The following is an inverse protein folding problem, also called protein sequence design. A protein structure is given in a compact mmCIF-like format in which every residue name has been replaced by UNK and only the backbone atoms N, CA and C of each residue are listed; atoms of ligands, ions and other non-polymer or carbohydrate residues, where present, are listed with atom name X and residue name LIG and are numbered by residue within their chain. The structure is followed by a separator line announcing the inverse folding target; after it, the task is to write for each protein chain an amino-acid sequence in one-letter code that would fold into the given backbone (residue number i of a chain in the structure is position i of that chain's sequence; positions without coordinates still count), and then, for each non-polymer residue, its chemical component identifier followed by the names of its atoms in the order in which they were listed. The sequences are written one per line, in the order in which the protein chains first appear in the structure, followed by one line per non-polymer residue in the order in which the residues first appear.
data_IF_951666733636
#
_entry.id   IF_951666733636
#
_cell.length_a   1.000
_cell.length_b   1.000
_cell.length_c   1.000
_cell.angle_alpha   90.00
_cell.angle_beta   90.00
_cell.angle_gamma   90.00
#
_symmetry.space_group_name_H-M   'P 1'
#
loop_
_entity.id
_entity.type
_entity.pdbx_description
1 polymer ?
#
# COMPACT_ATOMS: atom_id res chain seq x y z
N UNK A 1 1.60 33.71 -13.22
CA UNK A 1 2.47 32.60 -12.99
C UNK A 1 1.26 31.95 -11.73
N UNK A 2 0.59 32.80 -10.74
CA UNK A 2 0.15 31.69 -9.55
C UNK A 2 -1.61 31.09 -9.96
N UNK A 3 -2.11 31.33 -11.23
CA UNK A 3 -3.05 30.70 -11.95
C UNK A 3 -2.49 29.42 -12.51
N UNK A 4 -1.71 29.02 -12.58
CA UNK A 4 -0.82 27.66 -13.08
C UNK A 4 -0.85 26.65 -11.78
N UNK A 5 0.02 27.60 -11.00
CA UNK A 5 0.25 26.76 -9.66
C UNK A 5 -1.29 26.03 -9.05
N UNK A 6 -2.62 26.64 -9.51
CA UNK A 6 -3.87 26.86 -9.15
C UNK A 6 -4.29 25.54 -9.69
N UNK A 7 -4.24 25.27 -10.61
CA UNK A 7 -4.28 23.76 -11.75
C UNK A 7 -3.97 22.50 -11.24
N UNK A 8 -2.80 22.61 -10.87
CA UNK A 8 -2.00 21.31 -10.60
C UNK A 8 -2.36 21.12 -9.33
N UNK A 9 -2.72 22.32 -8.17
CA UNK A 9 -3.03 21.80 -7.04
C UNK A 9 -4.72 21.33 -6.87
N UNK A 10 -5.38 21.45 -7.55
CA UNK A 10 -6.95 21.40 -7.67
C UNK A 10 -6.93 19.81 -8.16
N UNK A 11 -6.55 19.50 -9.21
CA UNK A 11 -6.18 17.96 -10.15
C UNK A 11 -5.76 17.24 -9.29
N UNK A 12 -4.33 17.56 -8.15
CA UNK A 12 -3.89 16.52 -7.41
C UNK A 12 -4.99 16.36 -6.44
N UNK A 13 -5.38 17.32 -5.59
CA UNK A 13 -6.95 17.24 -4.71
C UNK A 13 -7.94 16.18 -5.60
N UNK A 14 -8.38 16.73 -6.33
CA UNK A 14 -9.42 15.47 -6.98
C UNK A 14 -8.77 14.54 -7.46
N UNK A 15 -7.38 14.00 -7.77
CA UNK A 15 -6.52 12.55 -8.11
C UNK A 15 -7.13 12.10 -6.16
N UNK A 16 -6.62 12.78 -5.36
CA UNK A 16 -6.47 12.48 -4.25
C UNK A 16 -8.12 12.11 -3.39
N UNK A 17 -8.84 12.53 -4.09
CA UNK A 17 -10.29 12.31 -3.95
C UNK A 17 -10.96 10.69 -4.55
N UNK A 18 -10.62 10.85 -5.32
CA UNK A 18 -10.99 9.45 -6.40
C UNK A 18 -10.24 8.25 -5.99
N UNK A 19 -9.14 8.59 -5.43
CA UNK A 19 -8.09 7.09 -5.30
C UNK A 19 -9.13 6.10 -4.43
N UNK A 20 -9.59 6.12 -2.96
CA UNK A 20 -10.13 5.64 -2.17
C UNK A 20 -11.27 5.06 -3.26
N UNK A 21 -12.04 5.56 -4.01
CA UNK A 21 -13.44 5.33 -4.60
C UNK A 21 -12.80 3.64 -5.90
N UNK A 22 -11.63 3.81 -6.50
CA UNK A 22 -11.01 2.96 -7.22
C UNK A 22 -12.04 2.63 -8.39
N UNK A 23 -11.95 3.44 -9.26
CA UNK A 23 -13.22 3.01 -10.35
C UNK A 23 -11.82 2.83 -11.41
N UNK A 24 -12.00 1.61 -11.75
CA UNK A 24 -10.93 0.18 -12.18
C UNK A 24 -10.30 1.14 -13.70
N UNK A 25 -11.35 1.96 -14.32
CA UNK A 25 -10.22 2.38 -15.65
C UNK A 25 -10.16 3.88 -15.41
N UNK A 26 -10.61 4.92 -14.60
CA UNK A 26 -11.13 6.16 -14.52
C UNK A 26 -9.50 6.58 -13.79
N UNK A 27 -9.25 6.03 -12.82
CA UNK A 27 -8.30 7.22 -11.90
C UNK A 27 -6.79 6.99 -12.21
N UNK A 28 -6.51 5.69 -12.58
CA UNK A 28 -4.67 5.81 -13.25
C UNK A 28 -4.46 7.23 -14.36
N UNK A 29 -6.07 6.85 -15.42
CA UNK A 29 -5.38 7.91 -17.04
C UNK A 29 -6.04 9.22 -16.40
N UNK A 30 -7.11 9.63 -15.70
CA UNK A 30 -7.10 10.91 -15.24
C UNK A 30 -5.92 11.36 -14.09
N UNK A 31 -5.59 10.64 -13.13
CA UNK A 31 -4.68 10.96 -12.68
C UNK A 31 -3.17 11.83 -13.41
N UNK A 32 -2.74 10.67 -14.17
CA UNK A 32 -1.84 10.72 -14.82
C UNK A 32 -1.92 12.24 -15.93
N UNK A 33 -3.29 12.18 -16.59
CA UNK A 33 -3.60 13.77 -17.42
C UNK A 33 -3.47 14.56 -16.50
N UNK A 34 -4.22 14.46 -15.44
CA UNK A 34 -4.44 15.90 -14.54
C UNK A 34 -2.94 15.96 -14.48
N UNK A 35 -2.13 15.69 -13.97
CA UNK A 35 -0.99 15.77 -13.36
C UNK A 35 -0.15 15.89 -14.81
N UNK A 36 0.14 15.49 -16.11
CA UNK A 36 0.95 15.98 -16.90
C UNK A 36 0.07 17.26 -17.30
N UNK A 37 -0.74 17.71 -17.27
CA UNK A 37 -0.90 18.94 -17.58
C UNK A 37 -0.89 19.89 -16.57
N UNK A 38 -0.72 19.74 -15.36
CA UNK A 38 0.00 20.29 -14.39
C UNK A 38 1.41 20.54 -14.08
N UNK A 39 2.10 19.17 -14.95
CA UNK A 39 3.64 19.54 -14.85
C UNK A 39 3.87 20.30 -16.20
N UNK A 40 3.18 20.29 -17.92
CA UNK A 40 3.81 21.07 -18.33
C UNK A 40 3.05 22.74 -18.03
N UNK A 41 2.08 22.73 -18.10
CA UNK A 41 1.99 24.44 -17.42
C UNK A 41 2.37 25.37 -16.64
N UNK A 42 3.64 24.35 -16.15
CA UNK A 42 4.16 25.11 -15.04
C UNK A 42 5.38 25.62 -15.02
N UNK A 43 6.03 25.40 -16.25
CA UNK A 43 7.35 25.62 -16.75
C UNK A 43 8.55 26.02 -15.50
N UNK A 44 8.53 25.16 -14.52
CA UNK A 44 9.57 25.18 -13.52
C UNK A 44 9.87 24.10 -13.56
N UNK A 45 11.09 23.97 -13.97
CA UNK A 45 11.96 23.03 -14.36
C UNK A 45 13.43 22.80 -13.11
N UNK A 46 13.73 21.90 -12.48
CA UNK A 46 14.43 21.19 -11.96
C UNK A 46 14.82 19.45 -11.20
N UNK A 47 15.96 19.47 -12.36
CA UNK A 47 16.47 17.91 -12.45
C UNK A 47 16.59 17.55 -10.81
N UNK A 48 16.33 16.51 -10.61
CA UNK A 48 16.94 15.60 -9.44
C UNK A 48 17.53 14.29 -10.12
N UNK A 49 18.54 14.55 -10.80
CA UNK A 49 19.01 13.52 -11.39
C UNK A 49 18.78 11.88 -10.84
N UNK A 50 19.02 11.70 -9.29
CA UNK A 50 19.02 10.87 -8.63
C UNK A 50 17.47 10.50 -8.94
N UNK A 51 16.76 10.89 -8.31
CA UNK A 51 15.35 10.80 -8.51
C UNK A 51 15.19 10.16 -10.27
N UNK A 52 14.95 10.76 -10.91
CA UNK A 52 14.53 10.30 -12.30
C UNK A 52 15.58 9.24 -12.59
N UNK A 53 16.45 8.58 -12.30
CA UNK A 53 17.82 7.57 -12.71
C UNK A 53 17.07 6.26 -11.97
N UNK A 54 16.37 6.19 -10.83
CA UNK A 54 15.51 5.59 -9.84
C UNK A 54 14.64 5.00 -10.95
N UNK A 55 13.64 6.08 -10.77
CA UNK A 55 12.15 5.80 -11.31
C UNK A 55 12.70 5.27 -13.08
N UNK A 56 13.21 5.87 -14.02
CA UNK A 56 13.60 5.69 -15.65
C UNK A 56 14.35 4.33 -15.64
N UNK A 57 14.97 3.55 -14.52
CA UNK A 57 15.32 2.32 -14.46
C UNK A 57 14.40 1.55 -14.05
N UNK A 58 13.55 1.56 -13.14
CA UNK A 58 12.19 0.79 -13.34
C UNK A 58 11.36 0.72 -14.34
N UNK A 59 11.52 2.08 -14.84
CA UNK A 59 10.14 1.64 -16.45
C UNK A 59 10.96 0.98 -17.26
N UNK A 60 12.47 1.10 -17.31
CA UNK A 60 13.01 0.54 -18.29
C UNK A 60 13.18 -1.08 -18.30
N UNK A 61 13.34 -1.60 -16.82
CA UNK A 61 13.54 -2.89 -17.02
C UNK A 61 12.26 -3.47 -17.09
N UNK A 62 11.48 -2.95 -16.57
CA UNK A 62 9.86 -3.22 -16.70
C UNK A 62 9.61 -3.71 -18.17
N UNK A 63 9.94 -2.51 -18.92
CA UNK A 63 9.57 -2.90 -20.37
C UNK A 63 11.04 -3.61 -21.39
N UNK A 64 12.06 -3.85 -20.51
CA UNK A 64 13.18 -4.76 -21.40
C UNK A 64 12.99 -6.10 -20.82
N UNK A 65 12.21 -6.73 -19.59
CA UNK A 65 11.50 -7.80 -19.43
C UNK A 65 10.87 -8.68 -19.81
N UNK A 66 9.81 -7.59 -20.88
CA UNK A 66 8.72 -8.21 -21.95
C UNK A 66 9.59 -8.72 -22.79
N UNK A 67 11.13 -8.80 -23.19
CA UNK A 67 11.23 -9.12 -24.85
C UNK A 67 11.86 -10.51 -24.40
N UNK A 68 12.39 -11.09 -23.52
CA UNK A 68 12.30 -12.06 -23.23
C UNK A 68 11.39 -13.30 -22.19
N UNK A 69 10.02 -12.51 -21.94
CA UNK A 69 8.69 -13.26 -21.16
C UNK A 69 8.36 -14.28 -22.77
N UNK A 70 8.06 -15.40 -22.02
CA UNK A 70 6.62 -16.12 -22.92
C UNK A 70 5.63 -15.38 -23.46
N UNK A 71 5.31 -14.79 -22.31
CA UNK A 71 4.04 -14.13 -22.34
C UNK A 71 3.98 -12.76 -22.20
N UNK A 72 4.35 -12.30 -23.46
CA UNK A 72 4.47 -10.93 -23.59
C UNK A 72 3.12 -9.80 -23.77
N UNK A 73 2.08 -10.32 -24.26
CA UNK A 73 0.92 -9.72 -24.01
C UNK A 73 0.13 -9.33 -22.78
N UNK A 74 0.75 -10.83 -21.70
CA UNK A 74 0.40 -10.39 -20.78
C UNK A 74 1.43 -9.30 -19.52
N UNK A 75 2.73 -9.46 -19.92
CA UNK A 75 3.64 -8.71 -19.98
C UNK A 75 3.78 -7.08 -20.29
N UNK A 76 3.15 -7.36 -21.40
CA UNK A 76 2.48 -5.36 -21.56
C UNK A 76 1.58 -5.39 -20.85
N UNK A 77 0.73 -5.80 -20.83
CA UNK A 77 -0.40 -5.48 -19.88
C UNK A 77 -0.01 -4.86 -18.34
N UNK A 78 0.97 -5.50 -17.94
CA UNK A 78 1.58 -5.40 -16.37
C UNK A 78 2.69 -4.22 -16.49
N UNK A 79 3.17 -3.74 -17.40
CA UNK A 79 4.00 -2.41 -17.98
C UNK A 79 3.39 -1.08 -17.57
N UNK A 80 2.02 -1.79 -18.08
CA UNK A 80 0.97 -0.49 -18.31
C UNK A 80 0.42 -0.61 -16.90
N UNK A 81 0.14 -1.27 -16.43
CA UNK A 81 -0.22 -1.47 -14.80
C UNK A 81 0.68 -0.60 -13.82
N UNK A 82 1.87 -0.56 -14.04
CA UNK A 82 2.84 -0.33 -13.09
C UNK A 82 3.65 1.18 -13.64
N UNK A 83 2.95 1.43 -15.02
CA UNK A 83 3.50 2.88 -15.76
C UNK A 83 3.04 4.10 -14.78
N UNK A 84 2.73 4.37 -13.83
CA UNK A 84 1.96 5.52 -13.17
C UNK A 84 3.18 5.36 -12.20
N UNK A 85 3.93 4.59 -11.70
CA UNK A 85 4.69 4.99 -10.17
C UNK A 85 5.88 5.61 -11.20
N UNK A 86 6.24 5.03 -12.46
CA UNK A 86 7.45 5.09 -12.79
C UNK A 86 7.35 6.78 -13.28
N UNK A 87 6.28 6.90 -14.39
CA UNK A 87 6.20 8.06 -15.15
C UNK A 87 5.81 9.54 -13.87
N UNK A 88 5.31 9.12 -12.70
CA UNK A 88 4.99 9.99 -11.96
C UNK A 88 6.48 10.21 -10.99
N UNK A 89 7.19 9.23 -10.53
CA UNK A 89 8.48 9.64 -10.35
C UNK A 89 9.10 10.40 -10.98
N UNK A 90 9.33 10.14 -12.21
CA UNK A 90 10.24 11.39 -12.98
C UNK A 90 9.21 12.40 -13.61
N UNK A 91 8.11 12.65 -13.99
CA UNK A 91 7.42 14.12 -13.81
C UNK A 91 7.68 15.04 -12.01
N UNK A 92 7.20 14.80 -11.64
CA UNK A 92 7.47 15.42 -10.24
C UNK A 92 8.91 15.18 -9.76
N UNK A 93 9.71 14.42 -10.34
CA UNK A 93 11.07 14.48 -10.54
C UNK A 93 12.14 16.30 -10.99
N UNK A 94 11.35 16.35 -12.20
CA UNK A 94 11.32 17.18 -13.04
C UNK A 94 10.92 18.60 -12.51
N UNK A 95 9.86 18.33 -12.03
CA UNK A 95 9.31 19.80 -11.19
C UNK A 95 9.43 20.19 -9.92
N UNK A 96 9.64 21.63 -9.74
CA UNK A 96 9.59 22.66 -8.73
C UNK A 96 8.66 23.40 -8.13
N UNK A 97 8.28 23.73 -7.48
CA UNK A 97 7.45 24.43 -6.63
C UNK A 97 7.51 25.12 -5.15
N UNK A 98 7.67 26.10 -5.05
CA UNK A 98 8.44 26.52 -4.09
C UNK A 98 6.52 26.03 -2.51
N UNK A 99 5.54 25.80 -3.34
CA UNK A 99 4.65 25.27 -2.05
C UNK A 99 4.18 24.07 -2.09
N UNK A 100 5.39 23.14 -2.66
CA UNK A 100 5.58 21.63 -2.43
C UNK A 100 4.96 21.14 -1.13
N UNK A 101 5.45 21.30 -0.13
CA UNK A 101 5.18 21.04 1.32
C UNK A 101 3.56 21.05 1.33
N UNK A 102 2.93 22.50 1.35
CA UNK A 102 1.76 22.91 1.68
C UNK A 102 0.82 21.21 1.08
N UNK A 103 0.66 21.73 -0.42
CA UNK A 103 -0.25 20.44 -1.42
C UNK A 103 0.27 19.55 -1.39
N UNK A 104 1.43 18.27 -0.48
CA UNK A 104 1.85 17.42 -0.04
C UNK A 104 0.48 17.43 1.22
N UNK A 105 0.84 18.11 1.97
CA UNK A 105 -0.16 18.04 3.38
C UNK A 105 -1.53 18.10 2.88
N UNK A 106 -1.99 18.94 1.95
CA UNK A 106 -3.61 19.09 1.72
C UNK A 106 -3.90 17.73 0.57
N UNK A 107 -3.45 17.22 0.12
CA UNK A 107 -3.65 16.02 -0.80
C UNK A 107 -3.52 15.36 -0.10
N UNK A 108 -2.59 14.86 0.66
CA UNK A 108 -2.85 13.95 2.27
C UNK A 108 -4.16 14.01 2.58
N UNK A 109 -4.41 14.79 3.20
CA UNK A 109 -5.66 14.98 4.41
C UNK A 109 -7.04 14.60 3.25
N UNK A 110 -6.63 15.37 1.99
CA UNK A 110 -7.88 15.19 1.15
C UNK A 110 -8.11 13.66 0.56
N UNK A 111 -7.20 12.96 0.93
CA UNK A 111 -7.11 11.84 0.46
C UNK A 111 -7.55 10.38 1.68
N UNK A 112 -7.36 11.27 2.42
CA UNK A 112 -7.26 10.75 4.17
C UNK A 112 -9.39 11.17 4.53
N UNK A 113 -9.39 12.11 4.34
CA UNK A 113 -10.76 12.42 4.54
C UNK A 113 -11.32 11.62 3.36
N UNK A 114 -11.37 11.14 2.14
CA UNK A 114 -12.08 10.57 1.16
C UNK A 114 -11.83 8.77 1.30
N UNK A 115 -11.04 8.47 1.80
CA UNK A 115 -10.85 7.35 2.55
C UNK A 115 -11.82 7.21 3.50
N UNK A 116 -11.98 7.91 4.49
CA UNK A 116 -12.94 7.77 5.57
C UNK A 116 -14.41 7.98 4.98
N UNK A 117 -14.99 8.97 4.32
CA UNK A 117 -16.01 8.74 3.45
C UNK A 117 -16.22 7.20 2.98
N UNK A 118 -15.57 6.98 1.83
CA UNK A 118 -15.58 5.69 1.43
C UNK A 118 -16.11 4.57 2.34
N UNK A 119 -15.01 4.55 3.72
CA UNK A 119 -15.39 3.53 4.23
C UNK A 119 -16.35 3.73 5.22
N UNK A 120 -16.75 4.82 5.40
CA UNK A 120 -18.16 4.59 6.11
C UNK A 120 -19.30 4.86 5.22
N UNK A 121 -19.28 4.73 3.71
CA UNK A 121 -20.02 4.32 3.16
C UNK A 121 -20.50 2.35 2.62
N UNK A 122 -19.11 1.84 2.56
CA UNK A 122 -19.25 0.61 2.56
C UNK A 122 -19.45 -0.26 3.73
N UNK A 123 -19.37 0.24 4.74
CA UNK A 123 -19.57 -0.24 5.93
C UNK A 123 -21.22 -0.27 6.43
N UNK A 124 -21.78 1.24 5.62
CA UNK A 124 -23.07 1.10 5.86
C UNK A 124 -23.62 0.39 4.84
N UNK A 125 -23.56 0.17 3.86
CA UNK A 125 -23.97 -0.47 2.30
C UNK A 125 -23.56 -1.92 3.31
N UNK A 126 -22.57 -2.45 3.55
CA UNK A 126 -22.95 -3.86 3.83
C UNK A 126 -23.45 -4.21 5.30
N UNK A 127 -23.65 -3.05 6.15
CA UNK A 127 -24.77 -3.38 7.17
C UNK A 127 -26.27 -3.33 6.53
N UNK A 128 -26.67 -2.71 5.68
CA UNK A 128 -27.96 -2.39 5.13
C UNK A 128 -28.05 -4.17 4.10
N UNK A 129 -27.20 -4.26 3.46
CA UNK A 129 -27.38 -5.47 2.72
C UNK A 129 -27.39 -6.61 3.02
N UNK A 130 -26.56 -7.07 4.01
CA UNK A 130 -25.87 -8.12 4.67
C UNK A 130 -26.12 -8.31 5.76
N UNK A 131 -27.56 -7.31 6.62
CA UNK A 131 -27.70 -7.43 8.34
C UNK A 131 -26.29 -7.57 9.19
N UNK A 132 -25.32 -7.84 9.21
CA UNK A 132 -24.61 -8.28 10.33
C UNK A 132 -23.05 -8.08 9.66
N UNK A 133 -21.72 -7.72 10.25
CA UNK A 133 -20.75 -7.39 10.19
C UNK A 133 -19.85 -8.83 9.43
N UNK A 134 -20.11 -8.81 8.25
CA UNK A 134 -19.51 -10.08 7.51
C UNK A 134 -18.69 -9.31 7.07
N UNK A 135 -17.05 -9.51 7.45
CA UNK A 135 -15.72 -8.79 6.41
C UNK A 135 -15.49 -9.58 5.44
N UNK A 136 -16.54 -10.46 4.61
CA UNK A 136 -16.33 -10.69 3.05
C UNK A 136 -17.51 -10.13 2.45
N UNK A 137 -18.86 -9.26 3.15
CA UNK A 137 -19.10 -8.35 3.00
C UNK A 137 -18.71 -6.80 2.01
N UNK A 138 -17.27 -6.30 3.00
CA UNK A 138 -16.76 -4.99 2.93
C UNK A 138 -16.16 -5.07 1.83
N UNK A 139 -16.01 -5.70 0.93
CA UNK A 139 -15.52 -5.98 -0.76
C UNK A 139 -16.80 -4.80 -1.43
N UNK A 140 -16.35 -3.89 -1.65
CA UNK A 140 -17.14 -3.09 -3.25
C UNK A 140 -16.95 -3.43 -4.69
N UNK A 141 -17.60 -4.50 -4.24
CA UNK A 141 -17.99 -5.55 -5.40
C UNK A 141 -17.28 -5.93 -6.31
N UNK A 142 -16.24 -6.51 -5.54
CA UNK A 142 -14.82 -7.17 -5.93
C UNK A 142 -13.72 -6.22 -6.50
N UNK A 143 -14.12 -5.00 -6.40
CA UNK A 143 -12.73 -4.00 -6.75
C UNK A 143 -11.78 -3.86 -5.68
N UNK A 144 -11.96 -3.19 -4.85
CA UNK A 144 -10.81 -3.22 -3.83
C UNK A 144 -11.46 -4.23 -2.83
N UNK A 145 -9.65 -5.25 -3.18
CA UNK A 145 -9.78 -6.47 -1.90
C UNK A 145 -9.66 -6.14 -0.74
N UNK A 146 -9.76 -6.66 0.43
CA UNK A 146 -10.11 -6.35 1.78
C UNK A 146 -8.85 -6.01 2.58
N UNK A 147 -7.86 -6.72 1.99
CA UNK A 147 -5.92 -5.97 2.04
C UNK A 147 -5.94 -4.52 1.50
N UNK A 148 -6.01 -4.28 -0.01
CA UNK A 148 -5.71 -2.88 -0.43
C UNK A 148 -6.48 -2.48 0.34
N UNK A 149 -8.07 -2.15 0.76
CA UNK A 149 -8.93 -1.62 1.33
C UNK A 149 -7.88 -0.90 3.32
N UNK A 150 -8.36 -2.20 4.11
CA UNK A 150 -7.34 -1.68 5.09
C UNK A 150 -5.58 -1.49 4.60
N UNK A 151 -5.29 -1.25 3.77
CA UNK A 151 -3.81 -0.94 3.25
C UNK A 151 -4.51 0.92 3.37
N UNK A 152 -5.36 1.14 2.58
CA UNK A 152 -5.85 2.47 2.52
C UNK A 152 -6.27 3.06 4.11
N UNK A 153 -6.66 2.51 4.44
CA UNK A 153 -7.67 2.71 5.82
C UNK A 153 -6.39 2.87 7.14
N UNK A 154 -5.19 2.38 7.13
CA UNK A 154 -3.77 3.03 7.86
C UNK A 154 -2.83 4.01 7.49
N UNK A 155 -2.89 3.88 5.97
CA UNK A 155 -2.07 5.32 5.74
C UNK A 155 -3.15 6.55 5.92
N UNK A 156 -4.09 6.47 5.80
CA UNK A 156 -5.08 7.67 6.19
C UNK A 156 -5.16 8.30 7.61
N UNK A 157 -4.90 6.89 8.25
CA UNK A 157 -5.13 6.94 9.75
C UNK A 157 -3.91 7.77 10.24
N UNK A 158 -2.65 7.40 9.86
CA UNK A 158 -1.16 7.95 9.82
C UNK A 158 -1.33 9.20 9.08
N UNK A 159 -1.58 9.54 8.34
CA UNK A 159 -1.92 11.16 7.79
C UNK A 159 -2.85 11.99 8.92
N UNK A 160 -4.14 11.58 9.25
CA UNK A 160 -4.83 12.39 10.31
C UNK A 160 -4.47 12.48 11.40
N UNK A 161 -3.91 11.41 11.93
CA UNK A 161 -2.93 11.26 13.54
C UNK A 161 -2.20 12.74 13.98
N UNK A 162 -1.13 12.79 12.40
CA UNK A 162 0.06 13.84 12.97
C UNK A 162 -0.74 15.24 12.93
N UNK A 163 -1.78 15.58 12.81
CA UNK A 163 -2.26 16.46 13.67
C UNK A 163 -3.23 16.69 14.60
N UNK A 164 -3.90 15.49 15.23
CA UNK A 164 -4.41 15.63 16.29
C UNK A 164 -3.35 16.32 17.67
N UNK A 165 -2.06 16.52 17.99
CA UNK A 165 -1.22 17.20 18.46
C UNK A 165 -1.14 18.72 18.12
N UNK A 166 -1.73 19.49 17.18
CA UNK A 166 -1.62 20.62 17.10
C UNK A 166 -2.82 21.50 17.84
N UNK A 167 -2.19 22.64 18.19
CA UNK A 167 -3.44 23.30 19.78
C UNK A 167 -4.61 23.89 19.14
N UNK A 168 -5.10 23.10 18.02
CA UNK A 168 -7.07 23.42 18.31
C UNK A 168 -7.98 22.34 18.46
N UNK A 169 -8.34 22.30 19.88
CA UNK A 169 -9.41 21.20 20.75
C UNK A 169 -9.83 20.81 19.79
N UNK A 170 -10.95 21.32 18.84
CA UNK A 170 -12.10 20.95 18.27
C UNK A 170 -12.05 20.08 16.86
N UNK A 171 -11.13 20.45 16.15
CA UNK A 171 -10.56 20.17 15.43
C UNK A 171 -9.83 18.84 15.24
N UNK A 172 -8.91 18.36 16.53
CA UNK A 172 -8.15 17.70 17.03
C UNK A 172 -9.15 16.41 18.07
N UNK A 173 -10.10 16.54 17.90
CA UNK A 173 -11.00 15.46 18.83
C UNK A 173 -12.31 14.85 17.60
N UNK A 174 -12.24 15.75 16.52
CA UNK A 174 -12.95 15.26 15.11
C UNK A 174 -12.00 13.77 14.64
N UNK A 175 -10.29 14.59 14.40
CA UNK A 175 -9.38 13.75 13.94
C UNK A 175 -9.49 12.27 14.38
N UNK A 176 -9.34 12.36 15.92
CA UNK A 176 -9.31 11.10 16.59
C UNK A 176 -10.15 10.38 16.64
N UNK A 177 -11.72 10.60 16.41
CA UNK A 177 -12.43 9.99 16.33
C UNK A 177 -12.40 9.60 14.93
N UNK A 178 -12.36 10.25 13.65
CA UNK A 178 -11.66 9.82 12.89
C UNK A 178 -10.92 8.37 12.18
N UNK A 179 -9.66 9.04 13.13
CA UNK A 179 -8.36 7.94 13.52
C UNK A 179 -9.36 6.58 14.01
N UNK A 180 -9.64 6.63 14.64
CA UNK A 180 -10.74 5.49 15.66
C UNK A 180 -11.48 4.75 14.77
N UNK A 181 -11.69 5.35 13.70
CA UNK A 181 -13.01 4.51 13.20
C UNK A 181 -12.29 3.91 11.45
N UNK A 182 -11.00 4.38 11.20
CA UNK A 182 -10.32 3.83 10.33
C UNK A 182 -9.93 2.71 10.67
N UNK A 183 -9.00 3.03 12.08
CA UNK A 183 -8.71 1.86 12.57
C UNK A 183 -9.28 0.95 13.11
N UNK A 184 -10.66 1.03 13.54
CA UNK A 184 -11.65 0.02 13.85
C UNK A 184 -11.92 -0.80 12.19
N UNK A 185 -11.81 -0.21 11.11
CA UNK A 185 -11.90 -0.31 9.67
C UNK A 185 -11.07 -1.83 9.46
N UNK A 186 -10.07 -1.06 10.09
CA UNK A 186 -8.89 -2.34 9.71
C UNK A 186 -8.90 -3.42 10.76
N UNK A 187 -9.61 -3.28 11.75
CA UNK A 187 -10.07 -4.88 12.61
C UNK A 187 -10.95 -5.36 12.05
N UNK A 188 -12.20 -4.76 11.50
CA UNK A 188 -13.32 -5.14 10.86
C UNK A 188 -12.85 -6.35 9.33
N UNK A 189 -11.91 -5.64 8.87
CA UNK A 189 -11.85 -6.12 7.36
C UNK A 189 -10.34 -7.33 7.58
N UNK A 190 -9.68 -7.43 8.80
CA UNK A 190 -9.13 -9.09 9.34
C UNK A 190 -8.29 -9.15 8.52
N UNK A 191 -7.04 -8.39 7.58
CA UNK A 191 -6.50 -8.56 6.85
C UNK A 191 -5.17 -8.72 7.74
N UNK A 192 -4.78 -9.56 7.92
CA UNK A 192 -3.54 -10.37 9.23
C UNK A 192 -2.34 -9.70 9.51
N UNK A 193 -1.98 -9.41 8.37
CA UNK A 193 -0.70 -8.42 8.72
C UNK A 193 -0.89 -7.19 8.72
N UNK A 194 -2.02 -6.61 8.53
CA UNK A 194 -2.54 -5.16 8.85
C UNK A 194 -2.92 -5.34 10.46
N UNK A 195 -3.34 -6.45 10.98
CA UNK A 195 -3.77 -6.39 11.97
C UNK A 195 -2.19 -6.53 13.35
N UNK A 196 -1.23 -6.99 12.40
CA UNK A 196 -0.37 -6.84 13.05
C UNK A 196 0.45 -5.71 13.53
N UNK A 197 0.67 -5.51 12.23
CA UNK A 197 1.54 -4.06 11.66
C UNK A 197 0.85 -2.68 11.98
N UNK A 198 -0.72 -2.49 12.83
CA UNK A 198 -1.07 -1.22 12.64
C UNK A 198 -0.54 -1.19 14.58
N UNK A 199 -0.54 -2.10 15.09
CA UNK A 199 -0.02 -1.97 16.69
C UNK A 199 1.56 -1.18 16.88
N UNK A 200 2.04 -2.32 15.88
CA UNK A 200 3.66 -1.81 15.84
C UNK A 200 3.82 -0.18 15.31
N UNK A 201 3.08 -0.23 14.51
CA UNK A 201 3.62 1.28 13.74
C UNK A 201 3.21 2.19 14.71
N UNK A 202 1.56 2.10 15.76
CA UNK A 202 1.20 2.89 16.84
C UNK A 202 2.27 3.07 17.80
N UNK A 203 2.89 2.22 18.07
CA UNK A 203 3.67 1.80 19.30
C UNK A 203 4.77 2.35 18.78
N UNK A 204 5.60 2.74 17.54
CA UNK A 204 6.42 3.67 16.82
C UNK A 204 6.56 5.07 16.89
N UNK A 205 5.07 4.96 16.15
CA UNK A 205 5.12 6.69 16.34
C UNK A 205 4.77 6.76 17.54
N UNK A 206 3.81 6.03 18.90
CA UNK A 206 3.92 7.17 19.96
C UNK A 206 5.57 7.27 20.88
N UNK A 207 6.16 6.38 20.51
CA UNK A 207 7.71 6.45 21.12
C UNK A 207 8.62 7.55 20.29
N UNK A 208 8.35 7.65 19.36
CA UNK A 208 8.92 8.79 18.50
C UNK A 208 8.15 10.19 19.02
N UNK A 209 7.22 10.64 19.02
CA UNK A 209 6.20 11.44 19.80
C UNK A 209 6.42 11.86 20.80
N UNK A 210 7.00 10.79 22.25
CA UNK A 210 7.08 10.74 23.11
C UNK A 210 8.42 11.71 23.32
N UNK A 211 9.72 10.77 22.35
CA UNK A 211 10.89 11.46 22.48
C UNK A 211 11.22 12.86 21.89
N UNK A 212 9.68 13.40 21.10
CA UNK A 212 10.21 15.15 21.13
C UNK A 212 9.32 15.44 21.92
N UNK A 213 8.39 15.12 22.62
CA UNK A 213 7.35 15.92 23.08
C UNK A 213 7.31 15.66 25.15
N UNK A 214 8.50 15.67 25.36
CA UNK A 214 9.40 15.28 26.87
C UNK A 214 7.85 15.10 28.43
N UNK A 215 6.99 17.00 28.02
CA UNK A 215 6.51 17.18 28.71
C UNK A 215 5.09 16.37 28.41
N UNK A 216 4.79 16.08 27.98
CA UNK A 216 3.75 15.20 28.04
C UNK A 216 3.89 13.61 27.26
N UNK A 217 5.07 13.51 27.91
CA UNK A 217 5.28 11.64 27.83
C UNK A 217 4.35 10.83 28.27
N UNK A 218 4.45 11.46 29.67
CA UNK A 218 3.30 10.35 30.43
C UNK A 218 1.78 10.14 29.83
N UNK A 219 1.58 11.58 29.75
CA UNK A 219 0.29 11.14 28.45
C UNK A 219 -0.04 10.57 27.40
N UNK A 220 1.20 10.77 26.44
CA UNK A 220 1.48 9.56 25.39
C UNK A 220 1.59 8.07 25.69
N UNK A 221 2.16 7.49 26.43
CA UNK A 221 2.11 6.59 26.97
C UNK A 221 1.23 6.07 27.70
N UNK A 222 0.25 6.58 27.92
CA UNK A 222 -1.17 6.14 28.66
C UNK A 222 -1.70 6.03 27.55
N UNK A 223 -2.11 7.07 26.68
CA UNK A 223 -2.95 7.20 25.30
C UNK A 223 -2.57 5.81 24.41
N UNK A 224 -0.81 5.52 24.32
CA UNK A 224 -0.83 4.08 23.54
C UNK A 224 -1.23 3.25 23.81
N UNK A 225 -1.42 3.11 25.38
CA UNK A 225 -1.78 1.49 26.29
C UNK A 225 -3.44 1.49 25.86
N UNK A 226 -4.01 3.03 26.21
CA UNK A 226 -5.35 2.90 26.46
C UNK A 226 -5.17 2.34 24.65
N UNK A 227 -4.85 2.57 23.53
CA UNK A 227 -5.32 2.59 22.08
C UNK A 227 -5.24 1.01 21.79
N UNK A 228 -3.89 0.48 22.47
CA UNK A 228 -3.50 -0.65 22.12
C UNK A 228 -4.74 -1.55 23.15
N UNK A 229 -5.19 -1.58 24.05
CA UNK A 229 -6.04 -2.18 25.05
C UNK A 229 -7.26 -2.51 23.94
N UNK A 230 -7.64 -1.46 23.67
CA UNK A 230 -8.59 -0.98 22.84
C UNK A 230 -9.40 -1.96 21.58
N UNK A 231 -8.31 -1.62 20.93
CA UNK A 231 -7.75 -2.48 19.55
C UNK A 231 -7.51 -3.85 19.60
N UNK A 232 -7.15 -3.85 20.87
CA UNK A 232 -6.61 -5.77 21.14
C UNK A 232 -8.21 -6.46 21.87
N UNK A 233 -8.75 -5.53 22.60
CA UNK A 233 -10.28 -5.89 22.75
C UNK A 233 -10.77 -6.70 21.36
N UNK A 234 -11.35 -5.01 20.70
CA UNK A 234 -11.91 -5.37 19.58
C UNK A 234 -11.10 -6.96 18.91
N UNK A 235 -10.36 -6.94 18.55
CA UNK A 235 -9.52 -8.08 17.99
C UNK A 235 -9.58 -9.22 18.66
N UNK A 236 -10.09 -9.26 19.95
CA UNK A 236 -10.55 -10.95 21.09
C UNK A 236 -11.68 -10.92 21.30
N UNK A 237 -12.71 -9.57 21.08
CA UNK A 237 -14.45 -9.83 20.83
C UNK A 237 -14.62 -10.33 19.37
N UNK A 238 -14.09 -9.91 18.33
CA UNK A 238 -15.06 -10.35 16.85
C UNK A 238 -14.51 -11.42 16.70
N UNK A 239 -15.72 -12.06 16.13
CA UNK A 239 -15.04 -13.52 15.71
C UNK A 239 -14.24 -13.63 14.35
N UNK A 240 -14.47 -12.70 13.64
CA UNK A 240 -13.84 -12.67 12.53
C UNK A 240 -11.95 -12.31 12.52
N UNK A 241 -12.27 -10.76 13.36
CA UNK A 241 -10.12 -10.78 13.97
C UNK A 241 -9.61 -11.85 14.28
N UNK A 242 -10.61 -12.34 15.68
CA UNK A 242 -9.81 -13.60 16.46
C UNK A 242 -9.69 -15.07 15.16
N UNK A 243 -10.68 -15.47 15.15
CA UNK A 243 -10.95 -16.19 14.33
C UNK A 243 -9.46 -16.39 12.99
N UNK A 244 -9.25 -14.99 12.53
CA UNK A 244 -7.84 -14.96 11.75
C UNK A 244 -6.61 -15.00 12.34
N UNK A 245 -6.16 -14.92 14.27
CA UNK A 245 -5.32 -14.96 14.57
C UNK A 245 -5.11 -16.53 15.12
N UNK A 246 -6.46 -17.11 14.90
CA UNK A 246 -6.17 -18.53 15.17
C UNK A 246 -5.58 -19.30 14.15
N UNK A 247 -5.93 -18.67 12.96
CA UNK A 247 -5.79 -19.37 11.32
C UNK A 247 -4.07 -19.27 11.17
N UNK A 248 -3.72 -17.82 11.56
CA UNK A 248 -2.41 -17.69 11.71
C UNK A 248 -1.51 -18.79 12.39
N UNK A 249 -1.85 -18.62 13.73
CA UNK A 249 -1.36 -19.74 14.65
C UNK A 249 -0.90 -20.64 14.02
N UNK A 250 -2.44 -21.32 13.37
CA UNK A 250 -2.02 -22.64 12.78
C UNK A 250 -1.20 -22.94 11.27
N UNK A 251 -1.23 -21.73 10.96
CA UNK A 251 -0.47 -21.61 9.77
C UNK A 251 1.17 -21.87 10.15
N UNK A 252 1.43 -20.76 11.28
CA UNK A 252 2.96 -20.94 11.65
C UNK A 252 3.04 -22.39 12.06
N UNK A 253 2.23 -23.04 12.88
CA UNK A 253 2.50 -24.50 13.24
C UNK A 253 2.52 -25.59 12.51
N UNK A 254 2.33 -24.87 11.00
CA UNK A 254 2.13 -26.16 10.04
C UNK A 254 3.20 -26.45 8.99
N UNK A 255 3.93 -24.99 9.08
CA UNK A 255 5.20 -24.99 8.45
C UNK A 255 6.16 -26.42 8.22
N UNK A 256 5.67 -27.27 8.93
CA UNK A 256 6.32 -28.60 8.83
C UNK A 256 5.52 -29.66 7.61
N UNK A 257 4.68 -28.97 6.90
CA UNK A 257 3.47 -29.42 6.44
C UNK A 257 3.02 -30.80 5.89
N UNK A 258 2.67 -31.26 7.73
CA UNK A 258 1.70 -32.22 8.13
C UNK A 258 0.52 -31.36 8.81
N UNK A 259 -0.17 -30.53 7.83
CA UNK A 259 -1.56 -30.16 8.02
C UNK A 259 -2.40 -31.45 8.09
N UNK A 260 -3.05 -31.67 9.29
CA UNK A 260 -4.43 -32.50 9.35
C UNK A 260 -5.31 -32.00 8.87
N UNK A 261 -5.51 -32.17 7.32
CA UNK A 261 -6.58 -32.67 6.39
C UNK A 261 -7.61 -31.35 6.35
N UNK A 262 -7.42 -30.11 6.95
CA UNK A 262 -8.86 -28.79 6.91
C UNK A 262 -8.02 -27.25 6.61
N UNK A 263 -6.47 -27.00 7.03
CA UNK A 263 -6.29 -26.08 5.65
C UNK A 263 -4.93 -25.75 5.69
N UNK A 264 -4.81 -25.85 4.08
CA UNK A 264 -3.41 -25.49 3.71
C UNK A 264 -3.48 -23.67 3.58
N UNK A 265 -1.89 -23.64 3.76
CA UNK A 265 -1.53 -22.01 3.99
C UNK A 265 -0.81 -22.45 2.82
N UNK A 266 -2.05 -21.55 1.61
CA UNK A 266 -2.15 -21.47 0.31
C UNK A 266 -0.23 -20.56 0.30
N UNK A 267 -0.15 -19.82 0.65
CA UNK A 267 1.07 -18.74 0.70
C UNK A 267 2.63 -19.83 0.77
N UNK A 268 2.24 -20.29 1.69
CA UNK A 268 3.60 -21.36 1.72
C UNK A 268 4.02 -21.93 0.41
N UNK A 269 2.86 -22.57 -0.15
CA UNK A 269 3.09 -23.44 -1.21
C UNK A 269 3.22 -22.21 -2.32
N UNK A 270 2.44 -21.17 -2.37
CA UNK A 270 3.36 -19.95 -3.78
C UNK A 270 4.01 -19.72 -3.15
N UNK A 271 4.68 -19.23 -2.39
CA UNK A 271 6.30 -19.05 -2.36
C UNK A 271 6.99 -20.39 -2.43
N UNK A 272 7.16 -21.66 -2.14
CA UNK A 272 7.86 -22.61 -2.09
C UNK A 272 7.98 -22.81 -3.58
N UNK A 273 6.76 -22.50 -4.19
CA UNK A 273 6.87 -23.16 -5.79
C UNK A 273 7.39 -21.93 -6.36
N UNK A 274 6.94 -20.90 -5.89
CA UNK A 274 7.79 -19.57 -6.44
C UNK A 274 9.22 -19.41 -6.89
N UNK A 275 9.95 -20.22 -5.25
CA UNK A 275 11.10 -19.86 -5.84
C UNK A 275 11.70 -20.98 -6.41
N UNK A 276 10.88 -22.10 -6.79
CA UNK A 276 11.29 -22.72 -7.72
C UNK A 276 11.10 -22.06 -9.23
N UNK A 277 10.54 -21.03 -9.26
CA UNK A 277 10.53 -20.77 -10.53
C UNK A 277 11.89 -18.89 -10.31
N UNK A 278 12.38 -18.98 -9.61
CA UNK A 278 13.09 -17.64 -9.57
C UNK A 278 14.39 -18.68 -9.51
N UNK A 279 14.33 -19.73 -9.13
CA UNK A 279 15.89 -20.41 -9.70
C UNK A 279 16.43 -21.40 -10.64
N UNK A 280 14.58 -20.84 -11.76
CA UNK A 280 15.16 -21.27 -13.04
C UNK A 280 16.05 -20.06 -13.74
N UNK A 281 15.22 -18.93 -13.45
CA UNK A 281 16.73 -17.61 -13.95
C UNK A 281 16.41 -16.47 -13.01
N UNK A 282 17.63 -16.77 -11.94
CA UNK A 282 17.85 -15.71 -10.79
C UNK A 282 17.76 -14.46 -11.18
N UNK A 283 18.80 -13.89 -12.35
CA UNK A 283 19.09 -12.84 -12.14
C UNK A 283 18.45 -11.91 -13.14
N UNK A 284 17.57 -12.32 -14.04
CA UNK A 284 17.14 -11.37 -14.88
C UNK A 284 15.19 -11.86 -15.12
N UNK A 285 14.84 -13.03 -14.29
CA UNK A 285 13.59 -13.62 -14.16
C UNK A 285 13.33 -14.43 -15.27
N UNK A 286 12.08 -14.72 -15.20
CA UNK A 286 11.49 -15.46 -16.64
C UNK A 286 10.84 -14.65 -17.54
N UNK A 287 10.65 -12.99 -17.64
CA UNK A 287 10.07 -12.33 -18.18
C UNK A 287 9.16 -11.76 -17.20
N UNK A 288 8.77 -10.49 -17.72
CA UNK A 288 7.31 -9.78 -17.26
C UNK A 288 6.07 -10.57 -17.66
N UNK A 289 5.22 -11.01 -16.64
CA UNK A 289 3.96 -11.16 -17.25
C UNK A 289 4.01 -13.21 -17.26
N UNK A 290 5.44 -13.52 -17.23
CA UNK A 290 5.00 -15.06 -17.16
C UNK A 290 5.32 -15.54 -15.71
N UNK A 291 5.55 -14.54 -14.62
CA UNK A 291 5.78 -15.25 -13.37
C UNK A 291 4.71 -15.90 -12.92
N UNK A 292 3.31 -16.03 -13.00
CA UNK A 292 2.21 -16.51 -12.30
C UNK A 292 2.10 -17.82 -13.31
N UNK A 293 2.23 -17.51 -15.07
CA UNK A 293 1.93 -18.75 -15.60
C UNK A 293 3.13 -20.07 -15.32
N UNK A 294 3.93 -19.63 -15.01
CA UNK A 294 5.00 -20.50 -14.42
C UNK A 294 5.01 -20.82 -13.15
N UNK A 295 4.62 -20.43 -12.01
CA UNK A 295 3.94 -20.49 -11.21
C UNK A 295 2.90 -21.67 -10.93
N UNK A 296 1.59 -21.44 -11.96
CA UNK A 296 0.84 -21.89 -12.26
C UNK A 296 1.48 -23.83 -12.39
N UNK A 297 2.16 -23.67 -13.51
CA UNK A 297 2.97 -24.89 -14.38
C UNK A 297 3.70 -25.46 -13.19
N UNK A 298 4.15 -25.22 -12.00
CA UNK A 298 4.74 -25.78 -10.83
C UNK A 298 3.69 -26.03 -10.06
N UNK A 299 3.13 -25.49 -9.87
CA UNK A 299 1.47 -25.65 -8.82
C UNK A 299 0.81 -27.21 -9.19
N UNK A 300 0.60 -27.34 -10.71
CA UNK A 300 0.32 -28.41 -11.10
C UNK A 300 1.30 -29.79 -10.98
N UNK A 301 1.94 -29.70 -10.45
CA UNK A 301 3.51 -31.02 -9.69
C UNK A 301 2.76 -31.10 -8.04
N UNK A 302 2.23 -29.89 -7.40
CA UNK A 302 1.84 -30.09 -6.27
C UNK A 302 0.50 -30.79 -5.64
N UNK A 303 0.01 -31.92 -4.86
CA UNK A 303 -0.60 -32.76 -4.78
C UNK A 303 -1.56 -31.83 -3.19
N UNK A 304 -1.17 -30.56 -2.86
CA UNK A 304 -1.43 -29.48 -1.89
C UNK A 304 -2.85 -29.36 -2.49
N UNK A 305 -3.87 -30.18 -1.42
CA UNK A 305 -4.95 -29.39 -1.30
C UNK A 305 -5.65 -28.57 -0.40
N UNK A 306 -6.96 -27.58 -0.81
CA UNK A 306 -7.78 -26.67 0.21
C UNK A 306 -9.37 -27.12 0.38
N UNK A 307 -9.55 -26.85 1.52
CA UNK A 307 -11.34 -26.95 1.75
C UNK A 307 -11.83 -25.29 1.20
N UNK A 308 -12.63 -25.52 0.60
CA UNK A 308 -13.56 -24.21 0.47
C UNK A 308 -15.06 -24.58 0.67
N UNK A 309 -15.81 -23.87 1.44
CA UNK A 309 -16.84 -24.91 2.00
C UNK A 309 -16.70 -26.17 2.62
N UNK A 310 -17.37 -27.26 1.69
CA UNK A 310 -17.85 -28.43 1.98
C UNK A 310 -16.87 -29.29 0.76
N UNK A 311 -16.16 -28.78 0.09
CA UNK A 311 -15.59 -29.16 -1.39
C UNK A 311 -13.99 -28.78 -1.05
N UNK A 312 -12.97 -30.17 -1.52
CA UNK A 312 -11.82 -30.04 -1.57
C UNK A 312 -11.38 -29.52 -2.68
N UNK A 313 -10.53 -28.70 -3.05
CA UNK A 313 -9.49 -28.40 -4.38
C UNK A 313 -8.82 -28.20 -4.36
N UNK A 314 -7.77 -28.50 -5.78
CA UNK A 314 -6.24 -28.66 -5.60
C UNK A 314 -5.83 -27.38 -6.00
N UNK A 315 -4.65 -27.27 -5.64
CA UNK A 315 -3.88 -25.96 -5.51
C UNK A 315 -3.94 -25.22 -7.57
N UNK A 316 -3.68 -25.95 -7.94
CA UNK A 316 -3.65 -25.86 -9.38
C UNK A 316 -4.87 -25.68 -10.00
N UNK A 317 -6.06 -25.81 -9.43
CA UNK A 317 -7.27 -25.40 -10.26
C UNK A 317 -7.58 -24.15 -10.20
N UNK A 318 -6.70 -23.52 -9.33
CA UNK A 318 -7.06 -21.46 -9.26
C UNK A 318 -5.51 -21.68 -9.79
N UNK A 319 -5.76 -19.98 -10.69
CA UNK A 319 -4.67 -19.45 -10.84
C UNK A 319 -4.18 -17.96 -9.36
N UNK A 320 -3.24 -18.44 -8.93
CA UNK A 320 -2.65 -17.01 -7.85
C UNK A 320 -1.92 -16.53 -8.19
N UNK A 321 -1.61 -15.38 -8.11
CA UNK A 321 -0.21 -14.78 -7.55
C UNK A 321 0.73 -15.01 -6.80
N UNK A 322 1.73 -14.21 -6.17
CA UNK A 322 2.75 -14.98 -5.68
C UNK A 322 2.46 -14.56 -4.41
N UNK A 323 1.58 -13.53 -4.00
CA UNK A 323 1.40 -12.83 -2.73
C UNK A 323 2.59 -12.46 -1.90
N UNK A 324 3.89 -12.05 -2.63
CA UNK A 324 4.66 -11.48 -1.82
C UNK A 324 5.31 -10.48 -3.25
N UNK A 325 5.16 -9.16 -3.29
CA UNK A 325 5.96 -8.39 -4.04
C UNK A 325 7.45 -8.60 -4.50
N UNK A 326 8.21 -9.31 -3.13
CA UNK A 326 9.85 -9.28 -3.77
C UNK A 326 9.81 -10.52 -4.45
N UNK A 327 8.89 -11.34 -4.10
CA UNK A 327 8.90 -12.89 -4.93
C UNK A 327 8.56 -12.52 -6.22
N UNK A 328 6.92 -12.20 -6.49
CA UNK A 328 7.11 -11.60 -7.73
C UNK A 328 8.10 -10.99 -8.99
N UNK A 329 8.40 -10.02 -8.36
CA UNK A 329 9.76 -8.90 -9.04
C UNK A 329 10.77 -10.10 -8.97
N UNK A 330 11.24 -10.67 -8.44
CA UNK A 330 12.35 -11.69 -8.55
C UNK A 330 11.59 -12.77 -9.64
N UNK A 331 10.85 -13.58 -9.42
CA UNK A 331 10.16 -14.26 -10.53
C UNK A 331 10.30 -14.08 -11.75
N UNK A 332 9.51 -12.72 -12.13
CA UNK A 332 9.48 -11.85 -13.28
C UNK A 332 10.83 -11.32 -13.77
N UNK A 333 11.05 -10.12 -12.97
CA UNK A 333 12.32 -9.70 -13.39
C UNK A 333 13.96 -9.74 -13.20
N UNK A 334 14.15 -10.81 -12.00
CA UNK A 334 15.13 -11.41 -11.21
C UNK A 334 15.72 -10.85 -10.21
N UNK A 335 17.06 -10.79 -9.41
CA UNK A 335 17.46 -10.03 -8.70
C UNK A 335 17.26 -8.83 -8.88
N UNK A 336 17.49 -8.17 -10.53
CA UNK A 336 17.72 -6.95 -10.67
C UNK A 336 16.66 -5.95 -10.67
N UNK A 337 15.65 -6.65 -10.52
CA UNK A 337 14.03 -6.18 -10.66
C UNK A 337 14.37 -6.18 -8.94
N UNK A 338 14.26 -6.97 -7.95
CA UNK A 338 14.37 -6.86 -6.65
C UNK A 338 15.02 -5.64 -5.77
N UNK A 339 16.43 -5.83 -6.83
CA UNK A 339 17.45 -4.51 -6.39
C UNK A 339 16.74 -2.68 -6.85
N UNK A 340 15.76 -2.74 -7.87
CA UNK A 340 15.36 -1.64 -8.15
C UNK A 340 14.13 -1.45 -7.40
N UNK A 341 12.83 -2.45 -7.14
CA UNK A 341 11.90 -1.92 -6.06
C UNK A 341 12.76 -1.79 -4.61
N UNK A 342 13.62 -2.44 -4.22
CA UNK A 342 14.31 -2.01 -2.51
C UNK A 342 14.98 -0.38 -3.38
N UNK A 343 15.27 -0.11 -4.02
CA UNK A 343 15.88 1.74 -4.65
C UNK A 343 14.64 2.36 -4.25
N UNK A 344 13.26 2.00 -4.74
CA UNK A 344 12.38 2.74 -4.76
C UNK A 344 11.57 3.09 -3.24
N UNK A 345 11.32 1.87 -3.01
CA UNK A 345 10.86 1.72 -1.24
C UNK A 345 12.44 2.26 -0.18
N UNK A 346 13.44 2.40 -0.81
CA UNK A 346 14.36 3.05 0.01
C UNK A 346 14.39 4.57 -0.35
N UNK A 347 13.72 4.80 -1.54
CA UNK A 347 14.24 6.37 -1.87
C UNK A 347 12.76 7.00 -1.03
N UNK A 348 12.00 6.23 -1.22
CA UNK A 348 10.27 6.45 -0.08
C UNK A 348 10.61 6.59 1.47
N UNK A 349 11.39 5.53 1.80
CA UNK A 349 11.38 6.03 3.26
C UNK A 349 12.46 7.01 3.54
N UNK A 350 13.73 7.45 2.82
CA UNK A 350 14.36 7.81 2.79
C UNK A 350 14.04 9.97 2.56
N UNK A 351 13.30 10.03 1.42
CA UNK A 351 12.94 11.22 1.43
C UNK A 351 12.19 11.73 1.82
N UNK A 352 10.85 10.84 2.55
CA UNK A 352 9.80 11.15 3.56
C UNK A 352 9.96 11.15 4.62
N UNK A 353 9.12 12.17 5.43
CA UNK A 353 8.73 12.21 6.87
C UNK A 353 7.45 11.81 7.28
N UNK A 354 7.85 12.00 8.51
CA UNK A 354 6.37 11.97 9.39
C UNK A 354 5.73 10.85 8.71
N UNK A 355 4.51 11.17 8.94
CA UNK A 355 2.90 10.21 8.46
C UNK A 355 3.70 9.72 7.40
N UNK A 356 4.11 10.15 6.26
CA UNK A 356 4.22 9.25 4.74
C UNK A 356 5.88 8.35 5.23
N UNK A 357 6.55 8.48 5.91
CA UNK A 357 7.27 7.66 5.93
C UNK A 357 6.75 6.38 6.61
N UNK A 358 5.77 6.27 7.58
CA UNK A 358 5.27 5.41 8.20
C UNK A 358 4.10 4.84 7.57
N UNK A 359 4.09 5.53 6.33
CA UNK A 359 3.21 4.98 4.82
C UNK A 359 4.17 4.31 4.00
N UNK A 360 5.30 4.39 3.99
CA UNK A 360 5.85 3.35 3.40
C UNK A 360 6.78 2.15 3.90
N UNK A 361 6.66 2.54 5.20
CA UNK A 361 6.95 1.20 6.11
C UNK A 361 6.06 0.27 6.13
N UNK A 362 4.70 0.93 6.06
CA UNK A 362 3.49 -0.16 5.49
C UNK A 362 2.95 -1.06 4.54
N UNK A 363 4.09 0.10 3.35
CA UNK A 363 3.86 -0.89 1.79
C UNK A 363 5.04 -1.66 1.87
N UNK A 364 6.38 -1.97 2.82
CA UNK A 364 7.12 -2.71 2.39
C UNK A 364 6.56 -3.75 3.33
N UNK A 365 6.04 -3.93 4.62
CA UNK A 365 5.61 -4.70 5.10
C UNK A 365 4.37 -5.87 4.48
N UNK A 366 3.70 -4.53 3.97
CA UNK A 366 2.40 -5.17 3.02
C UNK A 366 2.78 -5.74 2.38
N UNK A 367 3.66 -5.31 1.42
CA UNK A 367 4.20 -6.06 0.16
C UNK A 367 5.02 -7.55 0.42
N UNK A 368 5.42 -7.87 1.55
CA UNK A 368 5.46 -9.20 2.33
C UNK A 368 4.50 -9.99 1.46
N UNK A 369 3.54 -9.85 2.05
CA UNK A 369 1.89 -10.53 2.06
C UNK A 369 1.44 -10.47 1.19
N UNK A 370 1.15 -9.89 -0.09
CA UNK A 370 0.57 -9.65 -1.52
C UNK A 370 1.45 -8.63 -2.45
N UNK A 371 0.94 -9.18 -3.37
CA UNK A 371 1.57 -8.94 -5.00
C UNK A 371 0.76 -7.56 -5.16
N UNK A 372 1.11 -6.47 -4.71
CA UNK A 372 1.21 -4.90 -4.18
C UNK A 372 1.24 -4.57 -5.71
N UNK A 373 2.03 -4.45 -6.86
CA UNK A 373 2.55 -3.99 -8.60
C UNK A 373 1.30 -4.76 -9.37
N UNK A 374 1.18 -6.12 -8.93
CA UNK A 374 -0.06 -6.42 -9.56
C UNK A 374 -1.65 -6.52 -9.52
N UNK A 375 -1.85 -5.11 -8.83
CA UNK A 375 -3.33 -4.76 -8.15
C UNK A 375 -2.77 -3.50 -8.17
N UNK A 376 -4.37 -3.16 -9.21
CA UNK A 376 -4.45 -1.16 -9.78
C UNK A 376 -4.31 -0.50 -7.84
N UNK A 377 -5.55 -1.05 -6.84
CA UNK A 377 -4.82 -0.27 -5.94
C UNK A 377 -3.69 -0.14 -5.35
N UNK A 378 -2.89 -1.28 -5.17
CA UNK A 378 -1.59 -1.22 -3.91
C UNK A 378 -0.97 -0.15 -5.19
N UNK A 379 -0.82 -0.09 -6.93
CA UNK A 379 -0.14 0.66 -8.30
C UNK A 379 -0.17 2.07 -7.36
N UNK A 380 -1.58 1.91 -7.72
CA UNK A 380 -1.99 3.84 -7.32
C UNK A 380 -1.79 4.31 -5.63
N UNK A 381 -2.23 3.65 -4.96
CA UNK A 381 -1.40 4.36 -3.68
C UNK A 381 0.04 4.32 -3.63
N UNK A 382 0.78 3.58 -4.05
CA UNK A 382 2.37 3.65 -4.88
C UNK A 382 2.61 4.69 -5.01
N UNK A 383 1.89 5.09 -6.56
CA UNK A 383 2.08 6.32 -7.21
C UNK A 383 1.69 7.67 -6.24
N UNK A 384 0.31 7.56 -5.50
CA UNK A 384 0.82 8.78 -4.94
C UNK A 384 1.22 8.56 -3.81
N UNK A 385 1.93 8.19 -2.97
CA UNK A 385 2.94 8.22 -2.11
C UNK A 385 4.66 8.39 -2.81
N UNK A 386 4.34 8.38 -3.85
CA UNK A 386 5.64 9.08 -4.97
C UNK A 386 5.42 10.32 -4.70
N UNK A 387 4.17 10.21 -5.57
CA UNK A 387 3.75 11.51 -5.76
C UNK A 387 4.20 13.01 -4.31
N UNK A 388 3.44 12.54 -3.46
CA UNK A 388 3.79 13.34 -1.69
C UNK A 388 5.43 12.99 -1.24
N UNK A 389 6.03 12.31 -1.32
CA UNK A 389 7.18 12.05 -1.36
C UNK A 389 8.09 13.12 -2.36
N UNK A 390 8.06 12.91 -3.56
CA UNK A 390 8.90 13.68 -4.45
C UNK A 390 8.46 15.36 -3.99
N UNK A 391 6.78 15.95 -3.66
CA UNK A 391 6.69 17.10 -3.18
C UNK A 391 7.41 17.52 -2.16
N UNK A 392 7.07 16.59 -0.73
CA UNK A 392 7.49 17.32 0.14
C UNK A 392 9.40 17.12 0.64
N UNK A 393 9.96 16.37 -0.12
CA UNK A 393 11.35 16.34 0.43
C UNK A 393 12.23 17.21 0.00
N UNK A 394 11.49 18.44 -0.44
CA UNK A 394 11.66 19.55 -1.42
C UNK A 394 11.71 20.69 -0.09
N UNK A 395 10.85 20.79 0.83
CA UNK A 395 10.79 21.70 2.07
C UNK A 395 11.80 21.33 3.36
N UNK A 396 12.40 20.10 2.98
CA UNK A 396 13.32 20.55 3.91
C UNK A 396 14.81 20.76 3.84
N UNK A 397 15.22 21.25 2.54
CA UNK A 397 16.27 21.88 1.96
C UNK A 397 16.37 23.42 1.94
N UNK A 398 14.82 23.95 2.10
CA UNK A 398 15.43 25.54 2.01
C UNK A 398 14.82 25.88 3.41
N UNK A 399 14.59 25.41 4.33
CA UNK A 399 14.70 26.03 5.70
C UNK A 399 15.89 24.85 6.76
N UNK A 400 16.72 25.86 6.67
CA UNK A 400 17.66 25.12 7.91
C UNK A 400 17.16 25.27 8.96
N UNK A 401 15.76 25.41 8.92
CA UNK A 401 15.49 25.81 10.75
C UNK A 401 14.52 24.43 10.92
N UNK A 402 14.70 23.28 11.66
CA UNK A 402 13.69 22.62 12.12
C UNK A 402 12.63 22.76 12.92
N UNK A 403 11.95 23.65 12.21
CA UNK A 403 10.40 23.91 12.54
C UNK A 403 9.79 22.70 12.10
N UNK A 404 9.92 21.99 13.53
CA UNK A 404 9.56 20.41 13.94
C UNK A 404 8.10 20.10 12.85
N UNK A 405 8.06 19.15 12.28
CA UNK A 405 7.11 18.76 11.08
C UNK A 405 6.47 17.35 12.41
#
# INVERSE_FOLDING_TARGET
MQRNTIILHYTGAAAAVLLPFAFEWLSPVYGLILLAIGVVYTRQWSIRLVHVLVFMAFLAWQILSVFWSDYRSAGWADVVMVLPIGLMGVLLSLFHTKNGATWMTRWAETFAWATLVAWTFVFLDSIVSYGWVNYKSFDLGGRLGLHFQSLYLIVSALILERKIWRKTYKLSVLRAVAVLWLLFGVIVLSARIHLILVPVLMLLRFVELAWHHKEHRRFLIQTAAAVVLILGSFVALLPGPSGRLIDLRNELRSIDGKVNGKQTNHRVFLWKYGLQVVQSSPWIGVGNGAGEEYLHEKLKTCKATFYRGKQTYFLHEFKYDFHNIYLQSCAEGGLIAVLILILILGWGLWFSHGAIRYAWITIVFSGMTESLLDKQAGVLLITFLVALTALGSRATNLSGTDEGL
#
